data_IF_721825944461
#
_entry.id   IF_721825944461
#
_cell.length_a   1.000
_cell.length_b   1.000
_cell.length_c   1.000
_cell.angle_alpha   90.00
_cell.angle_beta   90.00
_cell.angle_gamma   90.00
#
_symmetry.space_group_name_H-M   'P 1'
#
loop_
_entity.id
_entity.type
_entity.pdbx_description
1 polymer ?
#
# COMPACT_ATOMS: atom_id res chain seq x y z
N UNK A 1 20.63 3.30 0.20
CA UNK A 1 19.94 3.68 -0.53
C UNK A 1 18.73 2.21 -0.77
N UNK A 2 17.44 2.75 -0.58
CA UNK A 2 16.54 2.36 -1.12
C UNK A 2 15.52 2.30 -2.18
N UNK A 3 14.75 1.36 -2.89
CA UNK A 3 14.47 2.19 -4.24
C UNK A 3 12.63 1.76 -4.05
N UNK A 4 11.87 1.15 -3.38
CA UNK A 4 10.58 1.09 -2.82
C UNK A 4 9.93 2.03 -1.39
N UNK A 5 9.25 3.16 -1.79
CA UNK A 5 8.50 3.67 -0.52
C UNK A 5 7.92 3.14 0.48
N UNK A 6 7.77 1.54 0.31
CA UNK A 6 7.81 0.62 1.65
C UNK A 6 8.36 0.32 2.73
N UNK A 7 9.49 0.47 2.02
CA UNK A 7 10.83 0.43 3.01
C UNK A 7 11.21 1.40 4.05
N UNK A 8 10.86 2.75 3.35
CA UNK A 8 10.91 4.46 4.20
C UNK A 8 9.93 4.15 5.92
N UNK A 9 8.70 3.05 6.29
CA UNK A 9 8.72 3.37 7.36
C UNK A 9 9.31 1.91 8.54
N UNK A 10 9.90 1.36 7.56
CA UNK A 10 10.76 0.47 8.00
C UNK A 10 12.08 1.21 8.38
N UNK A 11 12.65 1.87 7.98
CA UNK A 11 13.73 2.98 8.35
C UNK A 11 13.27 3.19 9.24
N UNK A 12 12.39 3.89 9.29
CA UNK A 12 11.99 4.85 10.40
C UNK A 12 11.98 4.37 11.56
N UNK A 13 10.91 3.19 11.82
CA UNK A 13 10.37 2.34 13.09
C UNK A 13 12.11 2.00 13.62
N UNK A 14 12.90 1.44 12.71
CA UNK A 14 14.15 1.15 13.23
C UNK A 14 15.07 2.57 13.76
N UNK A 15 14.58 3.45 13.16
CA UNK A 15 16.04 4.70 13.55
C UNK A 15 16.89 5.09 12.66
N UNK A 16 16.47 4.18 11.97
CA UNK A 16 17.58 4.36 10.59
C UNK A 16 17.44 5.00 9.49
N UNK A 17 16.72 6.14 9.64
CA UNK A 17 16.33 6.73 8.55
C UNK A 17 17.26 7.82 7.76
N UNK A 18 18.25 7.74 8.54
CA UNK A 18 19.60 8.24 8.71
C UNK A 18 20.28 7.94 7.71
N UNK A 19 20.14 6.73 7.24
CA UNK A 19 20.70 5.27 6.51
C UNK A 19 20.61 5.60 4.97
N UNK A 20 19.23 6.73 5.01
CA UNK A 20 18.88 6.59 3.34
C UNK A 20 19.47 8.05 2.89
N UNK A 21 20.08 7.97 1.84
CA UNK A 21 21.32 9.15 1.15
C UNK A 21 20.72 9.47 -0.19
N UNK A 22 19.95 8.90 -0.73
CA UNK A 22 19.35 9.22 -1.89
C UNK A 22 18.14 8.03 -1.91
N UNK A 23 17.12 8.68 -2.76
CA UNK A 23 16.15 8.14 -3.14
C UNK A 23 15.58 8.08 -4.54
N UNK A 24 14.59 7.65 -5.39
CA UNK A 24 14.21 7.73 -6.97
C UNK A 24 12.53 8.07 -7.04
N UNK A 25 12.51 9.25 -7.58
CA UNK A 25 11.44 10.24 -7.45
C UNK A 25 10.74 10.05 -5.84
N UNK A 26 11.68 11.73 -5.04
CA UNK A 26 11.14 11.67 -3.84
C UNK A 26 9.83 12.05 -3.62
N UNK A 27 9.30 12.91 -4.23
CA UNK A 27 7.73 13.48 -4.54
C UNK A 27 6.85 12.07 -4.12
N UNK A 28 7.05 10.55 -4.24
CA UNK A 28 6.26 9.73 -3.76
C UNK A 28 6.05 9.33 -1.98
N UNK A 29 7.51 10.42 -1.13
CA UNK A 29 7.62 9.86 -0.26
C UNK A 29 7.09 10.44 0.29
N UNK A 30 5.68 10.22 1.66
CA UNK A 30 4.70 10.78 2.23
C UNK A 30 5.22 11.20 3.48
N UNK A 31 6.06 10.29 3.75
CA UNK A 31 6.73 10.49 5.35
C UNK A 31 7.08 12.10 5.84
N UNK A 32 6.64 12.68 6.45
CA UNK A 32 7.28 14.40 6.79
C UNK A 32 8.49 13.88 7.54
N UNK A 33 8.83 12.83 8.15
CA UNK A 33 9.95 12.33 8.86
C UNK A 33 11.21 12.65 8.00
N UNK A 34 11.16 11.75 6.69
CA UNK A 34 11.91 11.58 5.37
C UNK A 34 11.83 13.17 4.67
N UNK A 35 10.82 13.92 4.89
CA UNK A 35 10.34 14.46 3.56
C UNK A 35 11.19 16.01 4.38
N UNK A 36 11.17 15.98 5.84
CA UNK A 36 12.24 17.58 6.03
C UNK A 36 13.88 16.66 5.88
N UNK A 37 14.21 15.45 5.60
CA UNK A 37 15.98 15.46 5.30
C UNK A 37 16.38 15.28 4.06
N UNK A 38 14.82 15.08 2.91
CA UNK A 38 15.09 15.38 1.91
C UNK A 38 15.02 17.15 1.63
N UNK A 39 14.11 17.83 2.05
CA UNK A 39 13.99 19.32 2.08
C UNK A 39 15.16 19.84 2.65
N UNK A 40 16.03 18.97 3.75
CA UNK A 40 17.18 19.56 4.23
C UNK A 40 18.56 19.20 3.16
N UNK A 41 18.27 18.56 2.43
CA UNK A 41 19.34 17.76 0.87
C UNK A 41 19.93 16.66 1.41
N UNK A 42 19.98 16.06 2.74
CA UNK A 42 20.21 14.60 3.18
C UNK A 42 20.00 13.08 2.48
N UNK A 43 18.55 13.85 1.98
CA UNK A 43 18.81 12.71 0.70
C UNK A 43 18.73 13.08 -0.52
N UNK A 44 19.47 12.62 -1.48
CA UNK A 44 19.41 12.92 -3.16
C UNK A 44 18.17 12.76 -3.57
N UNK A 45 18.00 13.02 -5.12
CA UNK A 45 16.80 12.81 -6.02
C UNK A 45 17.71 12.15 -7.09
N UNK A 46 17.40 10.77 -7.16
CA UNK A 46 18.07 9.90 -8.36
C UNK A 46 17.19 9.48 -9.10
N UNK A 47 16.95 10.53 -9.87
CA UNK A 47 15.89 9.98 -11.05
C UNK A 47 14.63 10.07 -10.99
N UNK A 48 13.70 10.28 -12.12
CA UNK A 48 12.05 10.07 -12.13
C UNK A 48 11.78 8.80 -12.38
N UNK A 49 10.33 8.22 -12.48
CA UNK A 49 9.54 7.37 -12.67
C UNK A 49 10.22 6.25 -14.21
N UNK A 50 10.75 6.95 -15.31
CA UNK A 50 11.55 6.29 -16.23
C UNK A 50 12.65 5.82 -16.24
N UNK A 51 13.69 6.39 -15.04
CA UNK A 51 14.53 5.88 -15.29
C UNK A 51 15.65 6.27 -13.60
N UNK A 52 16.45 5.21 -13.08
CA UNK A 52 17.46 5.74 -12.26
C UNK A 52 18.49 6.59 -12.38
N UNK A 53 19.13 7.67 -12.00
CA UNK A 53 20.07 8.27 -12.81
C UNK A 53 21.32 7.61 -12.02
N UNK A 54 21.72 7.03 -12.49
CA UNK A 54 22.87 5.75 -12.20
C UNK A 54 24.30 6.70 -11.85
N UNK A 55 24.90 7.61 -13.09
CA UNK A 55 25.79 8.37 -12.64
C UNK A 55 25.66 9.14 -11.29
N UNK A 56 24.59 10.14 -10.79
CA UNK A 56 24.55 10.22 -9.51
C UNK A 56 24.33 9.54 -8.33
N UNK A 57 24.14 8.15 -9.18
CA UNK A 57 23.82 7.11 -7.77
C UNK A 57 25.69 6.92 -7.37
N UNK A 58 26.30 6.94 -8.13
CA UNK A 58 27.66 6.39 -8.41
C UNK A 58 27.83 7.43 -7.45
N UNK A 59 28.32 8.84 -7.99
CA UNK A 59 28.51 9.96 -6.96
C UNK A 59 28.36 9.59 -5.69
N UNK A 60 27.47 10.05 -5.44
CA UNK A 60 26.35 9.41 -4.11
C UNK A 60 27.31 8.17 -3.26
N UNK A 61 28.09 7.09 -3.94
CA UNK A 61 28.48 5.47 -3.46
C UNK A 61 27.93 5.30 -2.04
N UNK A 62 26.41 4.99 -1.87
CA UNK A 62 25.78 4.41 -0.85
C UNK A 62 26.46 3.09 -0.70
N UNK A 63 26.56 2.84 0.40
CA UNK A 63 27.12 1.20 1.13
C UNK A 63 26.49 0.09 0.52
N UNK A 64 25.08 0.58 -0.08
CA UNK A 64 24.49 -0.61 -0.43
C UNK A 64 23.19 0.12 -1.40
N UNK A 65 22.79 -0.56 -2.02
CA UNK A 65 21.25 -0.47 -2.59
C UNK A 65 20.37 -1.86 -2.48
N UNK A 66 18.93 -1.45 -2.07
CA UNK A 66 18.22 -2.06 -1.37
C UNK A 66 17.09 -1.96 -2.57
N UNK A 67 16.47 -2.67 -3.48
CA UNK A 67 15.58 -2.82 -4.42
C UNK A 67 14.76 -4.03 -4.97
N UNK A 68 13.70 -3.70 -5.36
CA UNK A 68 13.03 -5.06 -5.56
C UNK A 68 13.32 -4.57 -7.50
N UNK A 69 13.13 -6.56 -7.93
CA UNK A 69 13.21 -7.04 -9.40
C UNK A 69 11.73 -7.12 -9.77
N UNK A 70 11.77 -5.91 -11.45
CA UNK A 70 10.94 -6.19 -12.29
C UNK A 70 12.21 -6.31 -13.43
N UNK A 71 11.83 -6.99 -14.35
CA UNK A 71 12.85 -7.51 -15.34
C UNK A 71 13.88 -6.21 -15.54
N UNK A 72 12.90 -5.00 -16.33
CA UNK A 72 14.16 -4.10 -16.52
C UNK A 72 14.72 -3.23 -15.58
N UNK A 73 15.41 -3.90 -14.16
CA UNK A 73 15.94 -3.33 -13.29
C UNK A 73 17.02 -4.41 -13.31
N UNK A 74 17.01 -5.23 -13.78
CA UNK A 74 18.16 -6.11 -13.34
C UNK A 74 19.38 -5.63 -14.53
N UNK A 75 19.46 -5.07 -15.61
CA UNK A 75 20.60 -4.25 -16.38
C UNK A 75 21.13 -3.41 -15.23
N UNK A 76 20.16 -2.44 -14.61
CA UNK A 76 20.67 -1.18 -14.27
C UNK A 76 21.53 -1.79 -12.41
N UNK A 77 20.81 -3.16 -12.07
CA UNK A 77 20.96 -3.66 -11.13
C UNK A 77 22.67 -4.07 -11.08
N UNK A 78 22.91 -4.72 -12.06
CA UNK A 78 23.99 -5.31 -12.57
C UNK A 78 25.26 -4.54 -13.07
N UNK A 79 25.11 -3.25 -13.53
CA UNK A 79 25.79 -2.14 -13.90
C UNK A 79 26.20 -1.58 -12.11
N UNK A 80 24.91 -1.53 -11.27
CA UNK A 80 25.58 -0.99 -10.10
C UNK A 80 26.68 -1.73 -9.32
N UNK A 81 26.36 -3.53 -9.03
CA UNK A 81 27.29 -4.00 -8.77
C UNK A 81 28.47 -4.32 -9.54
N UNK A 82 29.07 -3.75 -10.65
CA UNK A 82 29.80 -3.80 -11.27
C UNK A 82 30.94 -2.86 -11.05
N UNK A 83 30.07 -1.87 -10.24
CA UNK A 83 31.20 -0.78 -10.23
C UNK A 83 31.20 -0.67 -8.33
N UNK A 84 31.06 -1.93 -7.88
CA UNK A 84 31.41 -2.05 -6.36
C UNK A 84 29.92 -1.62 -5.42
N UNK A 85 29.12 -1.35 -5.58
CA UNK A 85 28.09 -1.01 -4.67
C UNK A 85 27.17 -2.21 -4.70
N UNK A 86 27.17 -3.08 -3.81
CA UNK A 86 25.84 -4.22 -3.27
C UNK A 86 24.34 -3.60 -3.84
N UNK A 87 24.39 -4.47 -4.59
CA UNK A 87 22.99 -4.67 -4.56
C UNK A 87 22.03 -6.02 -3.73
N UNK A 88 21.02 -5.24 -3.10
CA UNK A 88 20.27 -6.47 -2.07
C UNK A 88 18.65 -6.56 -2.99
N UNK A 89 18.59 -7.37 -3.30
CA UNK A 89 16.93 -7.85 -3.78
C UNK A 89 16.01 -8.20 -2.58
N UNK A 90 15.06 -7.38 -2.45
CA UNK A 90 14.23 -7.10 -1.82
C UNK A 90 13.09 -7.74 -2.40
N UNK A 91 12.11 -8.95 -1.58
CA UNK A 91 10.85 -9.18 -2.19
C UNK A 91 9.72 -9.01 -1.67
N UNK A 92 9.35 -8.32 -0.74
CA UNK A 92 8.27 -7.99 -0.16
C UNK A 92 7.03 -7.95 -0.65
N UNK A 93 7.00 -7.64 -2.21
CA UNK A 93 6.26 -7.15 -3.01
C UNK A 93 5.30 -8.28 -3.35
N UNK A 94 5.99 -9.57 -3.30
CA UNK A 94 5.71 -10.95 -3.39
C UNK A 94 4.87 -11.83 -2.44
N UNK A 95 5.08 -11.48 -0.61
CA UNK A 95 4.22 -11.55 -0.21
C UNK A 95 2.47 -11.82 -0.35
N UNK A 96 1.86 -12.72 0.22
CA UNK A 96 0.69 -13.18 -0.30
C UNK A 96 -0.04 -12.83 1.42
N UNK A 97 0.39 -12.57 2.15
CA UNK A 97 -0.62 -12.35 3.34
C UNK A 97 0.15 -10.88 3.66
N UNK A 98 -0.80 -10.14 4.58
CA UNK A 98 -0.79 -8.83 5.33
C UNK A 98 0.36 -8.75 6.09
N UNK A 99 0.55 -9.53 7.31
CA UNK A 99 1.96 -10.16 8.09
C UNK A 99 3.15 -9.94 7.28
N UNK A 100 2.74 -10.93 6.42
CA UNK A 100 4.43 -11.41 5.54
C UNK A 100 4.87 -10.03 5.28
N UNK A 101 4.13 -9.48 4.92
CA UNK A 101 5.04 -8.04 4.07
C UNK A 101 5.12 -7.06 5.38
N UNK A 102 4.85 -6.86 6.71
CA UNK A 102 5.02 -6.50 7.89
C UNK A 102 6.64 -6.87 8.44
N UNK A 103 6.42 -8.31 8.28
CA UNK A 103 7.69 -9.01 8.60
C UNK A 103 9.19 -8.76 8.10
N UNK A 104 8.89 -7.94 7.00
CA UNK A 104 10.26 -8.00 6.36
C UNK A 104 10.80 -6.41 7.34
N UNK A 105 10.04 -6.23 7.97
CA UNK A 105 11.26 -5.20 8.94
C UNK A 105 12.30 -6.03 9.64
N UNK A 106 12.13 -7.10 9.37
CA UNK A 106 13.11 -8.04 10.33
C UNK A 106 14.47 -8.02 9.54
N UNK A 107 13.94 -8.04 8.12
CA UNK A 107 14.94 -8.14 7.06
C UNK A 107 16.03 -6.56 6.45
N UNK A 108 15.23 -5.91 7.37
CA UNK A 108 16.31 -4.53 7.54
C UNK A 108 16.66 -4.46 9.37
N UNK A 109 16.65 -5.36 10.29
CA UNK A 109 16.69 -5.37 11.56
C UNK A 109 18.10 -6.35 11.31
N UNK A 110 18.24 -7.02 10.48
CA UNK A 110 19.49 -7.50 10.24
C UNK A 110 20.82 -6.82 9.53
N UNK A 111 20.21 -5.76 8.42
CA UNK A 111 20.86 -5.15 7.86
C UNK A 111 21.50 -3.74 8.83
N UNK A 112 21.13 -3.46 10.13
CA UNK A 112 21.13 -2.30 10.61
C UNK A 112 21.64 -2.97 12.52
N UNK A 113 22.11 -4.22 12.53
CA UNK A 113 22.30 -5.04 13.58
C UNK A 113 21.20 -4.52 14.83
N UNK A 114 19.83 -5.00 14.68
CA UNK A 114 18.51 -4.58 15.05
C UNK A 114 17.78 -5.47 15.19
N UNK A 115 17.76 -6.77 14.87
CA UNK A 115 17.18 -7.65 14.90
C UNK A 115 15.77 -7.85 16.43
N UNK A 116 16.39 -7.52 17.23
CA UNK A 116 15.76 -7.32 18.83
C UNK A 116 14.59 -6.49 18.88
N UNK A 117 14.77 -5.43 18.27
CA UNK A 117 14.11 -3.85 17.65
C UNK A 117 13.30 -4.60 16.95
N UNK A 118 13.47 -4.79 15.99
CA UNK A 118 12.23 -5.63 14.65
C UNK A 118 11.47 -6.35 14.90
N UNK A 119 12.29 -7.35 15.55
CA UNK A 119 11.34 -8.38 15.94
C UNK A 119 10.16 -7.70 17.02
N UNK A 120 10.56 -7.23 18.25
CA UNK A 120 9.98 -6.39 18.88
C UNK A 120 8.28 -5.54 18.09
N UNK A 121 9.30 -4.58 17.16
CA UNK A 121 7.94 -3.69 16.65
C UNK A 121 6.94 -4.96 15.76
N UNK A 122 7.50 -5.94 14.98
CA UNK A 122 6.84 -6.72 14.27
C UNK A 122 5.86 -7.77 15.69
N UNK A 123 5.95 -7.57 16.51
CA UNK A 123 5.65 -8.82 17.35
C UNK A 123 4.31 -7.64 17.87
N UNK A 124 4.41 -6.35 18.25
CA UNK A 124 3.45 -5.71 18.23
C UNK A 124 2.51 -5.22 17.19
N UNK A 125 2.71 -4.88 15.83
CA UNK A 125 2.21 -4.77 14.99
C UNK A 125 1.38 -5.99 14.50
N UNK A 126 2.09 -7.89 14.97
CA UNK A 126 0.81 -8.71 14.79
C UNK A 126 -0.14 -9.00 15.87
N UNK A 127 0.30 -8.93 17.32
CA UNK A 127 -1.14 -8.45 18.35
C UNK A 127 -1.97 -7.75 17.92
N UNK A 128 -1.56 -6.97 17.43
CA UNK A 128 -2.67 -5.62 16.70
C UNK A 128 -3.44 -6.12 15.95
N UNK A 129 -2.74 -7.13 14.77
CA UNK A 129 -3.67 -7.47 13.54
C UNK A 129 -4.71 -8.49 13.90
N UNK A 130 -3.88 -9.17 14.62
CA UNK A 130 -4.52 -10.55 15.35
C UNK A 130 -5.98 -9.89 16.26
N UNK A 131 -5.59 -9.10 17.36
CA UNK A 131 -6.56 -8.01 17.63
C UNK A 131 -7.77 -7.45 16.95
N UNK A 132 -7.06 -6.87 15.65
CA UNK A 132 -8.66 -6.41 15.51
C UNK A 132 -8.93 -7.45 14.67
N UNK A 133 -8.32 -8.91 13.87
CA UNK A 133 -9.15 -9.83 13.23
C UNK A 133 -10.37 -10.67 14.16
N UNK A 134 -9.65 -10.28 15.71
CA UNK A 134 -10.84 -10.97 17.07
C UNK A 134 -12.15 -10.49 16.33
N UNK A 135 -11.94 -8.88 16.87
CA UNK A 135 -13.30 -7.78 16.68
C UNK A 135 -13.60 -8.11 15.37
N UNK A 136 -13.25 -8.10 14.36
CA UNK A 136 -14.09 -7.94 13.17
C UNK A 136 -15.05 -9.66 12.71
N UNK A 137 -14.44 -10.74 13.48
CA UNK A 137 -15.33 -11.65 13.95
C UNK A 137 -17.26 -11.75 14.66
N UNK A 138 -17.05 -10.67 15.40
CA UNK A 138 -18.33 -9.88 16.26
C UNK A 138 -19.19 -9.36 15.16
N UNK A 139 -18.51 -9.13 13.40
CA UNK A 139 -19.95 -8.75 12.73
C UNK A 139 -20.68 -9.46 12.54
N UNK A 140 -21.85 -9.45 12.36
CA UNK A 140 -23.04 -10.26 12.43
C UNK A 140 -23.61 -9.85 10.65
N UNK A 141 -23.36 -8.93 10.09
CA UNK A 141 -23.85 -8.12 8.74
C UNK A 141 -23.40 -8.49 7.69
N UNK A 142 -22.08 -8.80 7.54
CA UNK A 142 -21.39 -9.55 6.27
C UNK A 142 -21.41 -8.47 5.09
N UNK A 143 -21.26 -7.25 5.65
CA UNK A 143 -21.35 -6.39 4.19
C UNK A 143 -21.04 -6.43 2.75
N UNK A 144 -21.44 -6.33 1.63
CA UNK A 144 -20.69 -6.80 0.51
C UNK A 144 -19.76 -5.88 -0.21
N UNK A 145 -18.64 -6.19 -0.84
CA UNK A 145 -17.57 -5.25 -0.90
C UNK A 145 -17.01 -5.47 -2.68
N UNK A 146 -17.42 -4.00 -3.01
CA UNK A 146 -16.90 -3.85 -4.14
C UNK A 146 -15.38 -3.54 -3.87
N UNK A 147 -13.99 -3.66 -4.07
CA UNK A 147 -12.99 -3.18 -4.54
C UNK A 147 -12.18 -3.39 -5.03
N UNK A 148 -11.60 -2.58 -5.51
CA UNK A 148 -10.03 -2.12 -6.77
C UNK A 148 -10.56 -0.79 -7.53
N UNK A 149 -9.31 -0.87 -8.80
CA UNK A 149 -9.10 0.43 -8.82
C UNK A 149 -9.66 0.55 -10.70
N UNK A 150 -9.80 1.34 -10.72
CA UNK A 150 -10.11 1.53 -12.61
C UNK A 150 -9.10 2.39 -12.95
N UNK A 151 -9.03 1.60 -14.52
CA UNK A 151 -7.88 1.58 -15.13
C UNK A 151 -7.98 2.75 -16.28
N UNK A 152 -7.33 2.24 -16.99
CA UNK A 152 -7.42 3.03 -18.51
C UNK A 152 -8.53 2.12 -18.76
N UNK A 153 -9.48 2.92 -20.24
CA UNK A 153 -9.86 2.25 -21.08
C UNK A 153 -11.16 1.39 -19.84
N UNK A 154 -11.52 2.20 -18.82
CA UNK A 154 -12.54 1.64 -18.03
C UNK A 154 -12.40 -0.07 -17.58
N UNK A 155 -11.34 -0.42 -18.16
CA UNK A 155 -10.62 -2.02 -17.19
C UNK A 155 -10.45 -1.88 -15.63
N UNK A 156 -11.04 -2.55 -15.09
CA UNK A 156 -11.38 -2.66 -13.79
C UNK A 156 -10.04 -3.83 -12.99
N UNK A 157 -8.96 -3.34 -12.54
CA UNK A 157 -8.29 -3.46 -11.73
C UNK A 157 -8.72 -4.59 -10.19
N UNK A 158 -9.27 -5.62 -10.06
CA UNK A 158 -9.70 -6.25 -8.76
C UNK A 158 -9.04 -7.06 -8.54
N UNK A 159 -8.63 -6.90 -6.80
CA UNK A 159 -7.83 -8.34 -6.15
C UNK A 159 -8.48 -9.86 -5.98
N UNK A 160 -7.59 -10.06 -6.93
CA UNK A 160 -7.70 -12.08 -6.96
C UNK A 160 -8.23 -12.64 -5.85
N UNK A 161 -8.79 -13.65 -5.37
CA UNK A 161 -9.26 -14.11 -4.36
C UNK A 161 -8.52 -14.51 -3.23
N UNK A 162 -7.10 -14.81 -4.03
CA UNK A 162 -6.27 -15.39 -2.90
C UNK A 162 -5.09 -14.55 -2.72
N UNK A 163 -5.16 -12.97 -3.01
CA UNK A 163 -4.28 -11.75 -3.05
C UNK A 163 -4.29 -11.44 -1.83
N UNK A 164 -3.15 -10.55 -1.53
CA UNK A 164 -2.62 -9.83 -0.23
C UNK A 164 -4.39 -8.91 0.11
N UNK A 165 -4.81 -8.38 -1.13
CA UNK A 165 -6.14 -7.44 -0.60
C UNK A 165 -7.28 -8.01 -0.27
N UNK A 166 -7.75 -8.72 -0.98
CA UNK A 166 -8.71 -9.81 -0.31
C UNK A 166 -8.38 -10.67 1.06
N UNK A 167 -6.93 -11.06 0.92
CA UNK A 167 -6.77 -11.27 2.49
C UNK A 167 -7.46 -10.42 3.70
N UNK A 168 -6.96 -9.22 3.40
CA UNK A 168 -7.75 -8.03 4.54
C UNK A 168 -9.21 -8.25 4.50
N UNK A 169 -10.15 -8.44 3.40
CA UNK A 169 -11.34 -8.13 3.43
C UNK A 169 -11.39 -9.71 3.98
N UNK A 170 -11.02 -10.49 3.84
CA UNK A 170 -11.58 -11.91 4.47
C UNK A 170 -11.14 -11.69 6.03
N UNK A 171 -9.95 -11.02 6.41
CA UNK A 171 -10.07 -10.84 7.98
C UNK A 171 -10.73 -9.43 8.50
N UNK A 172 -11.10 -8.88 7.67
CA UNK A 172 -12.51 -7.81 8.15
C UNK A 172 -14.24 -8.45 8.52
N UNK A 173 -13.74 -10.06 8.10
CA UNK A 173 -15.07 -10.39 8.20
C UNK A 173 -16.50 -9.50 7.12
N UNK A 174 -16.03 -9.44 5.80
CA UNK A 174 -16.73 -8.57 5.10
C UNK A 174 -17.05 -9.84 4.04
N UNK A 175 -17.74 -9.52 2.66
CA UNK A 175 -18.49 -10.60 1.81
C UNK A 175 -17.64 -9.75 0.77
N UNK A 176 -16.37 -9.74 0.46
CA UNK A 176 -15.84 -9.71 -0.57
C UNK A 176 -16.24 -10.81 -2.02
N UNK A 177 -17.13 -10.01 -3.09
CA UNK A 177 -17.76 -9.92 -4.50
C UNK A 177 -16.77 -10.93 -4.94
N UNK A 178 -15.33 -10.78 -5.07
CA UNK A 178 -14.61 -12.09 -6.16
C UNK A 178 -13.53 -13.10 -5.15
N UNK A 179 -14.21 -13.08 -4.01
CA UNK A 179 -13.28 -13.63 -2.94
C UNK A 179 -12.98 -15.24 -3.27
N UNK A 180 -13.66 -16.02 -4.31
CA UNK A 180 -13.67 -17.25 -4.82
C UNK A 180 -13.04 -17.40 -5.86
N UNK A 181 -12.58 -16.32 -6.56
CA UNK A 181 -11.66 -16.23 -8.16
C UNK A 181 -11.01 -16.56 -7.71
N UNK A 182 -9.84 -17.60 -8.60
CA UNK A 182 -8.52 -17.86 -8.46
C UNK A 182 -7.40 -16.80 -8.55
N UNK A 183 -6.05 -17.28 -8.04
CA UNK A 183 -5.33 -16.09 -8.22
C UNK A 183 -4.20 -15.20 -7.14
N UNK A 184 -3.36 -14.23 -7.48
CA UNK A 184 -2.93 -13.87 -5.81
C UNK A 184 -2.33 -12.47 -6.72
N UNK A 185 -2.71 -12.25 -7.90
CA UNK A 185 -2.62 -10.80 -8.30
C UNK A 185 -4.02 -10.23 -8.25
N UNK A 186 -4.22 -9.28 -9.60
CA UNK A 186 -5.36 -8.56 -10.37
C UNK A 186 -6.08 -9.36 -11.31
N UNK A 187 -7.74 -9.31 -11.19
CA UNK A 187 -8.73 -9.45 -12.13
C UNK A 187 -8.39 -8.00 -13.11
N UNK A 188 -8.59 -8.24 -14.35
CA UNK A 188 -8.98 -7.21 -14.94
C UNK A 188 -10.11 -8.04 -15.80
N UNK A 189 -11.37 -6.72 -15.57
CA UNK A 189 -12.49 -6.87 -15.82
C UNK A 189 -13.09 -5.74 -16.74
N UNK A 190 -14.19 -5.88 -17.37
CA UNK A 190 -14.96 -4.71 -18.00
C UNK A 190 -15.89 -3.87 -17.15
N UNK A 191 -16.35 -2.89 -17.21
CA UNK A 191 -17.28 -2.01 -16.46
C UNK A 191 -18.76 -2.83 -16.08
N UNK A 192 -19.31 -3.64 -17.26
CA UNK A 192 -20.23 -4.07 -17.81
C UNK A 192 -20.54 -5.26 -16.46
N UNK A 193 -19.18 -5.81 -16.87
CA UNK A 193 -19.25 -7.36 -16.06
C UNK A 193 -19.03 -6.73 -14.21
N UNK A 194 -17.95 -5.52 -14.03
CA UNK A 194 -18.34 -5.33 -12.18
C UNK A 194 -19.33 -4.66 -12.01
N UNK A 195 -20.47 -3.95 -12.62
CA UNK A 195 -21.65 -3.40 -12.85
C UNK A 195 -22.36 -4.21 -12.73
N UNK A 196 -22.88 -5.63 -13.16
CA UNK A 196 -23.17 -6.73 -12.98
C UNK A 196 -23.14 -7.59 -11.73
N UNK A 197 -22.20 -7.73 -11.68
CA UNK A 197 -22.03 -8.23 -9.86
C UNK A 197 -21.92 -7.28 -9.17
N UNK A 198 -21.92 -6.34 -9.24
CA UNK A 198 -21.60 -5.22 -8.12
C UNK A 198 -22.17 -3.92 -7.55
N UNK A 199 -23.31 -3.90 -8.53
CA UNK A 199 -24.23 -2.52 -8.41
C UNK A 199 -24.75 -2.19 -7.52
N UNK A 200 -25.34 -3.56 -6.58
CA UNK A 200 -26.24 -3.49 -5.28
C UNK A 200 -25.38 -3.69 -4.06
N UNK A 201 -23.50 -3.59 -4.16
CA UNK A 201 -22.67 -3.58 -3.47
C UNK A 201 -23.19 -2.79 -2.46
N UNK A 202 -22.86 -3.07 -0.66
CA UNK A 202 -23.44 -2.13 0.20
C UNK A 202 -21.99 -0.63 0.29
N UNK A 203 -20.64 -1.29 -0.15
CA UNK A 203 -19.26 -0.61 -0.28
C UNK A 203 -18.87 -0.68 -1.16
N UNK A 204 -17.99 0.64 -1.67
CA UNK A 204 -16.78 0.39 -2.98
C UNK A 204 -15.43 0.63 -1.89
N UNK A 205 -14.66 -0.01 -1.76
CA UNK A 205 -13.65 0.60 -1.21
C UNK A 205 -12.40 0.77 -1.99
N UNK A 206 -11.85 1.64 -2.30
CA UNK A 206 -10.73 1.84 -2.69
C UNK A 206 -10.73 1.63 -4.61
N UNK A 207 -11.39 3.00 -4.98
CA UNK A 207 -11.62 3.26 -6.30
C UNK A 207 -10.20 3.27 -7.85
N UNK A 208 -9.00 3.48 -7.00
CA UNK A 208 -8.10 4.09 -7.80
C UNK A 208 -7.65 5.68 -7.08
N UNK A 209 -6.76 5.87 -8.12
CA UNK A 209 -6.55 7.23 -7.85
C UNK A 209 -7.60 8.91 -7.24
N UNK A 210 -9.04 8.69 -7.65
CA UNK A 210 -10.20 9.04 -7.52
C UNK A 210 -10.18 9.90 -6.01
N UNK A 211 -10.45 10.77 -5.61
CA UNK A 211 -10.34 11.78 -4.89
C UNK A 211 -11.59 11.91 -4.01
N UNK A 212 -12.67 12.36 -5.58
CA UNK A 212 -14.41 12.72 -5.16
C UNK A 212 -14.91 12.00 -6.38
N UNK A 213 -16.66 12.19 -6.00
CA UNK A 213 -17.28 11.08 -6.45
C UNK A 213 -17.64 12.43 -7.83
N UNK A 214 -17.19 13.11 -7.97
CA UNK A 214 -17.06 14.64 -8.82
C UNK A 214 -15.85 13.79 -10.69
N UNK A 215 -14.73 13.70 -9.44
CA UNK A 215 -13.71 12.68 -10.30
C UNK A 215 -14.33 11.53 -11.07
N UNK A 216 -15.30 10.80 -10.13
CA UNK A 216 -15.60 9.15 -10.60
C UNK A 216 -16.45 9.50 -11.78
N UNK A 217 -17.73 10.55 -11.60
CA UNK A 217 -18.60 10.71 -12.89
C UNK A 217 -18.14 11.50 -13.99
N UNK A 218 -16.80 11.84 -14.02
CA UNK A 218 -16.35 12.64 -15.29
C UNK A 218 -15.74 11.53 -16.15
N UNK A 219 -14.78 10.30 -15.14
CA UNK A 219 -14.33 9.22 -15.69
C UNK A 219 -15.49 8.63 -16.41
N UNK A 220 -16.76 8.29 -15.43
CA UNK A 220 -17.54 7.63 -16.24
C UNK A 220 -18.97 7.80 -15.80
N UNK A 221 -20.22 8.67 -16.29
CA UNK A 221 -21.14 9.19 -15.53
C UNK A 221 -22.26 8.03 -15.05
N UNK A 222 -22.03 6.85 -15.47
CA UNK A 222 -22.63 5.08 -15.21
C UNK A 222 -21.97 5.10 -13.81
N UNK A 223 -20.82 5.32 -13.32
CA UNK A 223 -20.62 4.60 -11.63
C UNK A 223 -21.58 5.24 -10.91
N UNK A 224 -22.77 6.13 -10.98
CA UNK A 224 -23.89 6.86 -10.32
C UNK A 224 -24.69 5.37 -10.15
N UNK A 225 -24.68 4.55 -11.27
CA UNK A 225 -25.43 3.38 -11.08
C UNK A 225 -25.34 2.59 -9.80
N UNK A 226 -24.08 2.65 -9.06
CA UNK A 226 -23.68 1.45 -7.89
C UNK A 226 -24.43 2.18 -6.72
N UNK A 227 -24.99 0.89 -5.66
CA UNK A 227 -25.65 1.34 -4.48
C UNK A 227 -24.37 1.71 -3.50
N UNK A 228 -23.37 1.57 -3.62
CA UNK A 228 -22.37 2.42 -3.01
C UNK A 228 -22.09 3.82 -3.28
N UNK A 229 -22.40 3.94 -4.54
CA UNK A 229 -22.35 5.04 -4.84
C UNK A 229 -23.63 6.21 -4.25
N UNK A 230 -24.51 5.75 -4.44
CA UNK A 230 -25.64 6.71 -4.23
C UNK A 230 -26.26 7.04 -2.37
N UNK A 231 -25.18 5.68 -2.08
CA UNK A 231 -25.71 5.92 -0.28
C UNK A 231 -24.38 5.90 0.22
N UNK A 232 -23.30 7.12 -0.50
CA UNK A 232 -22.00 7.69 -0.04
C UNK A 232 -21.43 6.67 0.51
N UNK A 233 -21.07 5.48 0.29
CA UNK A 233 -20.08 4.32 0.71
C UNK A 233 -19.30 3.82 0.20
N UNK A 234 -18.56 4.70 -0.36
CA UNK A 234 -17.27 4.97 -1.19
C UNK A 234 -16.50 5.38 -0.14
N UNK A 235 -14.88 4.63 -0.10
CA UNK A 235 -13.79 5.03 0.45
C UNK A 235 -12.48 4.99 -0.33
N UNK A 236 -11.60 6.00 -0.28
CA UNK A 236 -10.44 6.43 -1.04
C UNK A 236 -9.68 6.23 -0.53
N UNK A 237 -8.05 5.98 -0.32
CA UNK A 237 -7.12 5.95 -0.01
C UNK A 237 -6.46 7.47 -0.42
N UNK A 238 -6.64 7.87 -1.76
CA UNK A 238 -6.05 8.77 -2.68
C UNK A 238 -5.78 10.27 -1.97
N UNK A 239 -6.92 10.33 -0.92
CA UNK A 239 -6.79 11.51 -0.30
C UNK A 239 -5.77 12.15 1.02
N UNK A 240 -5.47 10.95 1.36
CA UNK A 240 -4.59 11.00 2.32
C UNK A 240 -3.23 10.89 1.79
N UNK A 241 -2.29 12.48 1.57
CA UNK A 241 -1.09 12.15 0.95
C UNK A 241 0.01 13.14 1.66
N UNK A 242 0.72 12.50 1.42
CA UNK A 242 2.33 13.58 2.03
C UNK A 242 2.32 15.21 1.66
N UNK A 243 2.88 15.94 1.70
CA UNK A 243 3.12 17.40 0.45
C UNK A 243 3.72 17.11 -0.74
N UNK A 244 4.10 16.27 -1.43
CA UNK A 244 4.09 16.01 -2.43
C UNK A 244 3.70 15.06 -3.47
N UNK A 245 2.23 14.43 -2.43
CA UNK A 245 1.41 14.11 -3.41
C UNK A 245 1.62 12.13 -3.04
N UNK A 246 2.63 12.08 -2.58
CA UNK A 246 2.55 10.56 -2.21
C UNK A 246 1.55 10.10 -1.34
N UNK A 247 0.94 9.10 -1.42
CA UNK A 247 -0.42 8.36 -0.96
C UNK A 247 0.03 7.36 0.24
N UNK A 248 -0.25 7.54 1.44
CA UNK A 248 0.28 7.35 2.88
C UNK A 248 0.36 6.00 2.65
N UNK A 249 -1.16 5.59 2.11
CA UNK A 249 -1.47 3.68 2.03
C UNK A 249 -0.22 3.13 1.25
N UNK A 250 0.40 3.62 -0.04
CA UNK A 250 1.14 2.64 -0.42
C UNK A 250 2.61 2.77 -0.19
N UNK A 251 3.17 3.70 1.20
CA UNK A 251 4.25 3.73 1.86
C UNK A 251 3.83 2.88 2.96
N UNK A 252 2.78 3.48 3.75
CA UNK A 252 3.28 3.30 5.37
C UNK A 252 2.13 1.46 5.38
N UNK A 253 0.97 1.46 4.43
CA UNK A 253 0.05 0.54 4.94
C UNK A 253 0.67 -1.02 4.78
N UNK A 254 1.83 -1.61 4.13
CA UNK A 254 2.61 -2.46 3.80
C UNK A 254 3.13 -3.11 5.08
N UNK A 255 3.81 -2.01 6.05
CA UNK A 255 4.53 -1.58 7.37
C UNK A 255 3.28 -2.30 8.31
N UNK A 256 2.06 -1.44 8.53
CA UNK A 256 1.48 -1.46 9.56
C UNK A 256 -0.21 -1.76 8.62
N UNK A 257 0.05 -3.31 8.94
CA UNK A 257 -1.71 -3.88 8.06
C UNK A 257 -2.37 -4.10 8.84
N UNK A 258 -2.12 -3.57 10.17
CA UNK A 258 -2.84 -3.94 11.84
C UNK A 258 -4.03 -2.45 11.16
N UNK A 259 -3.48 -1.35 11.22
CA UNK A 259 -3.82 -0.02 10.67
C UNK A 259 -5.00 -0.30 9.59
N UNK A 260 -4.77 -0.60 8.58
CA UNK A 260 -5.62 -0.93 7.12
C UNK A 260 -6.75 -1.91 7.66
N UNK A 261 -6.36 -3.27 8.42
CA UNK A 261 -7.62 -3.98 8.96
C UNK A 261 -8.23 -2.78 9.85
N UNK A 262 -8.18 -2.86 10.50
CA UNK A 262 -8.76 -1.82 11.77
C UNK A 262 -9.96 -0.60 10.78
N UNK A 263 -9.19 0.25 9.62
CA UNK A 263 -9.93 1.08 8.92
C UNK A 263 -11.16 0.32 8.09
N UNK A 264 -10.85 -1.55 7.69
CA UNK A 264 -11.67 -1.53 7.10
C UNK A 264 -13.17 -1.92 7.95
N UNK A 265 -12.77 -2.44 9.26
CA UNK A 265 -13.48 -2.79 10.11
C UNK A 265 -14.27 -1.39 10.49
N UNK A 266 -13.65 -0.66 10.62
CA UNK A 266 -14.78 1.10 11.06
C UNK A 266 -15.47 1.50 9.95
N UNK A 267 -15.06 0.99 8.73
CA UNK A 267 -16.20 1.59 7.48
C UNK A 267 -16.91 0.65 7.82
N UNK A 268 -16.83 -0.78 8.08
CA UNK A 268 -18.13 -1.56 7.41
C UNK A 268 -18.76 -1.92 8.68
N UNK A 269 -18.16 -1.76 9.60
CA UNK A 269 -18.74 -1.96 10.86
C UNK A 269 -18.64 -0.82 12.36
N UNK A 270 -18.85 0.27 11.80
CA UNK A 270 -18.11 1.39 13.05
C UNK A 270 -18.66 1.32 14.44
N UNK A 271 -19.46 0.57 14.88
CA UNK A 271 -19.58 0.23 16.35
C UNK A 271 -18.80 -0.65 17.35
N UNK A 272 -17.85 -1.46 16.40
CA UNK A 272 -17.09 -2.09 16.73
C UNK A 272 -15.36 -1.60 17.18
N UNK A 273 -15.18 -0.67 16.50
CA UNK A 273 -14.06 -0.05 16.80
C UNK A 273 -14.90 1.98 17.08
N UNK A 274 -15.11 2.22 18.23
CA UNK A 274 -16.24 3.46 18.21
C UNK A 274 -15.33 4.73 18.35
N UNK A 275 -14.17 4.30 19.09
CA UNK A 275 -13.28 5.04 19.24
C UNK A 275 -11.41 5.68 18.48
N UNK A 276 -12.06 4.55 17.43
CA UNK A 276 -10.91 4.71 16.16
C UNK A 276 -11.12 5.45 15.08
N UNK A 277 -10.17 6.23 15.00
CA UNK A 277 -9.95 7.05 13.58
C UNK A 277 -9.48 6.47 12.37
N UNK A 278 -9.91 6.75 11.55
CA UNK A 278 -9.19 5.92 9.80
C UNK A 278 -8.13 7.03 10.10
N UNK A 279 -7.13 5.89 9.56
CA UNK A 279 -5.10 6.02 9.38
C UNK A 279 -5.50 6.65 7.91
N UNK A 280 -6.00 5.59 6.77
CA UNK A 280 -5.75 5.40 5.56
C UNK A 280 -6.57 5.77 4.69
N UNK A 281 -7.77 5.78 5.38
CA UNK A 281 -8.74 5.83 3.98
C UNK A 281 -10.04 6.83 4.51
N UNK A 282 -10.65 7.57 3.49
CA UNK A 282 -11.67 8.90 3.93
C UNK A 282 -12.96 7.97 3.16
N UNK A 283 -14.03 8.91 3.45
CA UNK A 283 -15.02 8.74 2.86
C UNK A 283 -15.54 9.76 1.50
N UNK A 284 -15.47 9.21 0.53
CA UNK A 284 -14.95 10.37 -0.85
C UNK A 284 -16.59 10.77 -0.77
N UNK A 285 -16.29 12.11 -0.95
CA UNK A 285 -17.52 13.27 -1.19
C UNK A 285 -17.89 13.77 -2.74
#
# INVERSE_FOLDING_TARGET
MVTSTTHIPMLELLGEEKALVGFQNTDYISSTKTRNRIDAGFVKELGNEAALNTESLLELRPDAVIGFTMDNYNKTFNLIEKQGIPVIVNGDWREETPLGRAEWIKFFGVLFDKERLADSIFNTIEVDYLAAKRIAKENTKYPSILSGAIMRNDIWSLPAGESFVSQFLLDANVNYLWKDSKGKGSLQLSFESVLDKAQHADYWIAPGYFSSKAQLLENNPHYKNFAAFKNNNIYTASTKRGVKGGVVYYELGPTRPDLILQDLIKITNPELLPNYTLTFFEQMK
#
